data_IF_884157462672
#
_entry.id   IF_884157462672
#
_cell.length_a   1.000
_cell.length_b   1.000
_cell.length_c   1.000
_cell.angle_alpha   90.00
_cell.angle_beta   90.00
_cell.angle_gamma   90.00
#
_symmetry.space_group_name_H-M   'P 1'
#
loop_
_entity.id
_entity.type
_entity.pdbx_description
1 polymer ?
#
# COMPACT_ATOMS: atom_id res chain seq x y z
N UNK A 1 49.61 11.32 15.84
CA UNK A 1 48.56 11.41 16.70
C UNK A 1 47.72 12.07 15.46
N UNK A 2 47.72 12.71 14.75
CA UNK A 2 46.65 13.29 13.69
C UNK A 2 46.01 12.33 13.06
N UNK A 3 46.98 11.52 12.61
CA UNK A 3 46.84 10.17 11.92
C UNK A 3 45.97 9.08 12.17
N UNK A 4 46.25 8.85 13.32
CA UNK A 4 45.32 7.77 14.45
C UNK A 4 44.17 8.21 14.48
N UNK A 5 43.80 9.52 14.71
CA UNK A 5 42.43 10.35 14.69
C UNK A 5 41.84 10.33 13.95
N UNK A 6 42.52 10.65 12.44
CA UNK A 6 41.89 10.73 11.51
C UNK A 6 41.72 8.93 10.72
N UNK A 7 42.04 8.02 11.03
CA UNK A 7 41.78 6.50 10.74
C UNK A 7 40.15 6.37 11.79
N UNK A 8 40.60 6.84 12.94
CA UNK A 8 39.01 6.68 14.18
C UNK A 8 37.68 7.35 13.59
N UNK A 9 38.24 8.50 13.12
CA UNK A 9 37.19 9.17 12.26
C UNK A 9 36.30 8.85 11.34
N UNK A 10 36.97 8.21 10.15
CA UNK A 10 36.91 8.18 9.25
C UNK A 10 36.03 6.28 9.00
N UNK A 11 36.28 5.49 10.35
CA UNK A 11 35.72 4.28 10.41
C UNK A 11 34.41 4.35 11.28
N UNK A 12 34.66 5.24 12.05
CA UNK A 12 33.19 5.87 12.87
C UNK A 12 32.07 6.50 11.80
N UNK A 13 32.61 7.13 10.90
CA UNK A 13 31.78 7.77 9.74
C UNK A 13 31.12 6.30 8.60
N UNK A 14 32.22 5.48 8.21
CA UNK A 14 31.31 4.71 7.20
C UNK A 14 30.79 3.50 8.11
N UNK A 15 31.04 3.00 9.32
CA UNK A 15 29.87 2.26 10.28
C UNK A 15 29.19 2.95 10.29
N UNK A 16 28.88 4.19 10.60
CA UNK A 16 27.62 4.90 10.75
C UNK A 16 26.30 5.20 9.33
N UNK A 17 27.59 5.34 8.34
CA UNK A 17 26.51 5.33 7.13
C UNK A 17 26.10 3.68 6.77
N UNK A 18 26.95 3.01 7.10
CA UNK A 18 26.82 1.37 6.66
C UNK A 18 25.49 0.81 7.59
N UNK A 19 25.40 1.24 9.08
CA UNK A 19 24.59 1.08 9.57
C UNK A 19 22.88 1.53 9.41
N UNK A 20 23.13 2.75 9.02
CA UNK A 20 21.56 3.56 8.23
C UNK A 20 21.41 3.11 6.87
N UNK A 21 22.56 2.74 6.30
CA UNK A 21 21.97 2.10 5.14
C UNK A 21 21.30 0.22 5.32
N UNK A 22 22.17 -0.40 5.81
CA UNK A 22 21.62 -1.18 6.13
C UNK A 22 20.19 -1.33 6.92
N UNK A 23 19.78 -0.42 7.93
CA UNK A 23 18.12 0.11 8.54
C UNK A 23 17.39 0.40 7.41
N UNK A 24 17.60 1.20 6.55
CA UNK A 24 16.75 1.53 5.16
C UNK A 24 16.59 0.61 4.10
N UNK A 25 17.51 -0.66 4.11
CA UNK A 25 17.09 -1.66 3.14
C UNK A 25 16.75 -2.98 4.08
N UNK A 26 16.40 -2.95 4.94
CA UNK A 26 16.06 -3.96 5.92
C UNK A 26 14.64 -3.80 6.25
N UNK A 27 14.01 -2.66 6.20
CA UNK A 27 13.20 -1.84 5.94
C UNK A 27 12.63 -2.11 4.76
N UNK A 28 12.71 -1.47 3.33
CA UNK A 28 12.20 -2.17 2.60
C UNK A 28 12.04 -3.86 2.20
N UNK A 29 12.87 -4.66 2.75
CA UNK A 29 12.85 -5.87 2.33
C UNK A 29 11.88 -6.25 2.94
N UNK A 30 11.73 -5.74 4.45
CA UNK A 30 10.52 -6.63 5.53
C UNK A 30 9.16 -6.10 5.06
N UNK A 31 9.04 -5.32 4.37
CA UNK A 31 7.51 -5.12 3.51
C UNK A 31 7.18 -6.03 2.41
N UNK A 32 6.37 -6.94 2.92
CA UNK A 32 5.96 -8.05 2.02
C UNK A 32 5.00 -7.63 0.49
N UNK A 33 5.26 -7.75 -0.50
CA UNK A 33 4.77 -7.94 -1.65
C UNK A 33 3.14 -7.81 -0.49
N UNK A 34 1.81 -7.33 -1.03
CA UNK A 34 0.89 -7.72 -0.67
C UNK A 34 0.16 -8.70 -1.35
N UNK A 35 -0.84 -9.90 -0.59
CA UNK A 35 -1.09 -10.60 -1.03
C UNK A 35 -2.32 -11.35 -1.12
N UNK A 36 -2.95 -10.61 0.10
CA UNK A 36 -4.30 -10.44 0.24
C UNK A 36 -4.96 -9.12 0.26
N UNK A 37 -6.11 -9.08 -0.06
CA UNK A 37 -7.19 -8.16 0.51
C UNK A 37 -7.48 -7.55 2.05
N UNK A 38 -7.31 -8.83 2.41
CA UNK A 38 -6.73 -7.99 4.19
C UNK A 38 -5.80 -7.46 4.76
N UNK A 39 -4.59 -7.97 4.32
CA UNK A 39 -3.45 -6.68 4.23
C UNK A 39 -3.58 -5.49 3.67
N UNK A 40 -4.15 -5.27 2.78
CA UNK A 40 -4.17 -3.99 2.06
C UNK A 40 -5.50 -3.25 3.38
N UNK A 41 -6.39 -4.00 3.58
CA UNK A 41 -7.60 -3.65 4.88
C UNK A 41 -6.40 -2.78 5.91
N UNK A 42 -5.91 -3.69 6.46
CA UNK A 42 -5.34 -3.94 7.95
C UNK A 42 -3.96 -2.92 7.61
N UNK A 43 -3.09 -3.15 6.82
CA UNK A 43 -1.68 -2.40 6.76
C UNK A 43 -1.51 -0.86 5.86
N UNK A 44 -2.92 -0.71 5.24
CA UNK A 44 -3.20 0.58 4.44
C UNK A 44 -1.51 0.54 3.51
N UNK A 45 -1.13 -0.01 3.05
CA UNK A 45 0.08 0.23 2.22
C UNK A 45 -0.41 0.62 0.38
N UNK A 46 -1.29 0.14 0.26
CA UNK A 46 -1.85 0.68 -1.19
C UNK A 46 -3.76 0.95 -1.30
N UNK A 47 -3.83 2.14 -1.04
CA UNK A 47 -5.63 2.13 -1.02
C UNK A 47 -5.90 1.60 -2.63
N UNK A 48 -7.73 1.29 -2.62
CA UNK A 48 -8.25 0.39 -3.55
C UNK A 48 -9.08 0.73 -4.43
N UNK A 49 -9.76 0.91 -5.34
CA UNK A 49 -10.40 1.58 -6.06
C UNK A 49 -11.40 -0.52 -7.21
N UNK A 50 -12.97 0.14 -6.97
CA UNK A 50 -13.81 -0.52 -7.70
C UNK A 50 -14.72 0.39 -8.25
N UNK A 51 -15.01 -0.17 -9.52
CA UNK A 51 -16.21 0.33 -10.16
C UNK A 51 -17.58 0.54 -9.66
N UNK A 52 -18.17 1.88 -9.84
CA UNK A 52 -19.39 2.44 -9.28
C UNK A 52 -20.35 2.02 -9.89
N UNK A 53 -21.27 1.22 -8.90
CA UNK A 53 -22.51 0.85 -9.61
C UNK A 53 -22.39 -0.34 -10.16
N UNK A 54 -21.69 -1.42 -9.76
CA UNK A 54 -21.45 -2.81 -9.90
C UNK A 54 -21.79 -3.63 -8.28
N UNK A 55 -21.88 -4.75 -8.94
CA UNK A 55 -21.91 -6.18 -8.67
C UNK A 55 -21.25 -6.02 -6.85
N UNK A 56 -19.82 -5.54 -7.10
CA UNK A 56 -19.32 -5.32 -5.96
C UNK A 56 -19.30 -4.28 -5.19
N UNK A 57 -19.88 -3.22 -5.19
CA UNK A 57 -20.07 -2.08 -4.63
C UNK A 57 -21.43 -2.64 -4.04
N UNK A 58 -22.79 -3.27 -4.44
CA UNK A 58 -23.34 -3.87 -3.36
C UNK A 58 -22.85 -4.78 -2.59
N UNK A 59 -21.91 -5.88 -3.10
CA UNK A 59 -21.22 -7.22 -2.12
C UNK A 59 -20.93 -6.48 -1.16
N UNK A 60 -19.95 -5.51 -0.91
CA UNK A 60 -19.74 -4.73 -0.38
C UNK A 60 -20.13 -3.96 0.77
N UNK A 61 -21.00 -3.13 0.54
CA UNK A 61 -22.12 -2.53 1.24
C UNK A 61 -23.07 -3.46 2.11
N UNK A 62 -23.70 -4.48 1.49
CA UNK A 62 -24.48 -5.61 2.42
C UNK A 62 -24.03 -6.46 3.23
N UNK A 63 -22.40 -6.74 3.02
CA UNK A 63 -21.53 -7.51 3.66
C UNK A 63 -21.59 -7.10 5.32
N UNK A 64 -21.62 -8.36 6.27
CA UNK A 64 -21.39 -7.52 7.64
C UNK A 64 -20.54 -6.90 8.39
N UNK A 65 -20.19 -6.27 8.97
CA UNK A 65 -19.77 -5.14 9.42
C UNK A 65 -18.17 -5.28 9.69
N UNK A 66 -18.25 -6.99 10.45
CA UNK A 66 -16.77 -7.00 11.25
C UNK A 66 -16.12 -8.26 10.02
N UNK A 67 -16.92 -8.86 9.09
CA UNK A 67 -16.14 -9.36 8.02
C UNK A 67 -15.42 -8.88 6.90
N UNK A 68 -14.36 -9.26 6.93
CA UNK A 68 -13.78 -8.90 5.65
C UNK A 68 -14.60 -8.15 4.83
N UNK A 69 -15.59 -7.97 3.93
CA UNK A 69 -15.55 -7.40 3.06
C UNK A 69 -16.49 -5.89 3.60
N UNK A 70 -17.18 -6.32 4.77
CA UNK A 70 -17.52 -4.88 5.88
C UNK A 70 -16.55 -4.09 5.87
N UNK A 71 -15.54 -4.64 6.71
CA UNK A 71 -14.12 -3.22 6.48
C UNK A 71 -13.71 -2.79 5.21
N UNK A 72 -13.89 -3.69 4.18
CA UNK A 72 -13.46 -3.20 2.97
C UNK A 72 -14.40 -1.88 2.16
N UNK A 73 -15.62 -2.32 3.08
CA UNK A 73 -17.08 -1.23 2.38
C UNK A 73 -16.95 -0.07 3.41
N UNK A 74 -16.51 -0.49 4.52
CA UNK A 74 -16.52 1.08 5.47
C UNK A 74 -15.44 1.70 5.13
N UNK A 75 -14.26 1.43 4.40
CA UNK A 75 -13.22 1.98 3.70
C UNK A 75 -13.75 3.23 2.54
N UNK A 76 -14.62 2.61 1.99
CA UNK A 76 -15.64 3.50 1.24
C UNK A 76 -16.49 4.28 1.41
N UNK A 77 -17.17 4.35 2.47
CA UNK A 77 -18.09 5.20 2.97
C UNK A 77 -17.00 6.11 3.70
N UNK A 78 -15.99 5.97 3.88
CA UNK A 78 -14.87 7.03 4.76
C UNK A 78 -14.67 8.06 3.87
N UNK A 79 -14.34 7.50 2.82
CA UNK A 79 -13.53 7.90 1.17
C UNK A 79 -14.25 8.19 0.17
N UNK A 80 -15.30 8.66 -0.42
CA UNK A 80 -16.30 8.55 -1.52
C UNK A 80 -15.23 8.56 -2.71
N UNK A 81 -13.82 9.60 -2.43
CA UNK A 81 -13.42 9.67 -3.76
C UNK A 81 -12.57 8.31 -4.45
N UNK A 82 -12.58 7.20 -3.67
CA UNK A 82 -12.23 6.05 -4.28
C UNK A 82 -12.84 5.45 -5.14
N UNK A 83 -14.56 5.51 -5.36
CA UNK A 83 -14.98 4.86 -6.64
C UNK A 83 -15.02 5.40 -7.85
N UNK A 84 -15.02 4.89 -8.75
CA UNK A 84 -14.97 5.32 -10.29
C UNK A 84 -15.79 4.50 -11.20
N UNK A 85 -16.22 5.76 -11.48
CA UNK A 85 -17.27 5.28 -12.71
C UNK A 85 -17.21 4.74 -14.09
N UNK A 86 -15.81 5.00 -14.36
CA UNK A 86 -15.89 3.76 -15.88
C UNK A 86 -14.26 3.34 -15.63
N UNK A 87 -14.07 2.06 -16.09
CA UNK A 87 -12.88 1.22 -16.80
C UNK A 87 -11.79 1.93 -17.03
N UNK A 88 -11.70 3.29 -17.88
CA UNK A 88 -10.99 3.79 -18.06
C UNK A 88 -10.35 5.00 -16.95
N UNK A 89 -11.07 5.18 -16.17
CA UNK A 89 -10.72 6.32 -14.95
C UNK A 89 -10.38 5.15 -14.12
N UNK A 90 -10.48 3.82 -13.85
CA UNK A 90 -9.75 2.72 -12.94
C UNK A 90 -8.87 2.98 -13.31
N UNK A 91 -8.42 2.76 -14.73
CA UNK A 91 -6.83 2.11 -15.37
C UNK A 91 -6.15 3.46 -14.89
N UNK A 92 -6.72 4.78 -15.16
CA UNK A 92 -5.74 5.83 -14.43
C UNK A 92 -5.77 6.05 -13.17
N UNK A 93 -6.38 5.93 -12.71
CA UNK A 93 -6.22 5.76 -11.53
C UNK A 93 -5.33 4.45 -10.62
N UNK A 94 -5.15 3.66 -11.32
CA UNK A 94 -3.86 2.57 -11.10
C UNK A 94 -2.53 3.17 -11.25
N UNK A 95 -2.58 3.72 -12.93
CA UNK A 95 -1.67 4.46 -12.97
C UNK A 95 -0.69 6.06 -12.33
N UNK A 96 -2.26 6.71 -12.19
CA UNK A 96 -1.27 7.88 -11.51
C UNK A 96 -1.32 7.92 -9.98
N UNK A 97 -2.14 7.60 -9.57
CA UNK A 97 -2.56 7.28 -7.62
C UNK A 97 -2.25 6.44 -7.27
N UNK A 98 -1.39 5.25 -7.98
CA UNK A 98 -0.78 4.29 -7.69
C UNK A 98 -1.51 3.14 -6.60
N UNK A 99 -3.40 3.60 -7.27
CA UNK A 99 -4.43 2.68 -6.70
C UNK A 99 -4.31 1.24 -7.03
N UNK A 100 -4.91 -0.25 -6.66
CA UNK A 100 -5.13 -1.09 -6.65
C UNK A 100 -6.53 -0.84 -7.08
N UNK A 101 -6.94 -1.18 -8.29
CA UNK A 101 -8.08 -1.45 -9.15
C UNK A 101 -8.93 -3.10 -9.13
N UNK A 102 -10.00 -3.48 -8.60
CA UNK A 102 -10.69 -4.68 -8.75
C UNK A 102 -11.66 -4.57 -9.81
N UNK A 103 -11.39 -5.68 -10.93
CA UNK A 103 -12.66 -5.88 -11.53
C UNK A 103 -12.71 -7.21 -11.53
N UNK A 104 -14.15 -7.38 -12.13
CA UNK A 104 -15.09 -8.57 -12.15
C UNK A 104 -14.57 -9.03 -14.20
N UNK A 105 -13.73 -9.89 -13.61
CA UNK A 105 -13.62 -10.60 -15.27
C UNK A 105 -15.24 -11.36 -15.74
N UNK A 106 -15.16 -10.78 -16.75
CA UNK A 106 -16.56 -11.47 -17.97
C UNK A 106 -15.64 -12.57 -18.85
N UNK A 107 -16.63 -13.40 -18.56
CA UNK A 107 -15.50 -14.59 -19.49
C UNK A 107 -16.11 -14.66 -20.64
#
# INVERSE_FOLDING_TARGET
>A
MLAAWWWVFSVITIASYSSKLISSITVRFSSPAITSMLQMVETRPMLWTYQANSAMEELFKYSEPNSMFGKVGGLHLERDGLLVFSFKGGVQAVLQDGLAYIEVKDR
#
